data_IF_774965614110
#
_entry.id   IF_774965614110
#
_cell.length_a   1.000
_cell.length_b   1.000
_cell.length_c   1.000
_cell.angle_alpha   90.00
_cell.angle_beta   90.00
_cell.angle_gamma   90.00
#
_symmetry.space_group_name_H-M   'P 1'
#
loop_
_entity.id
_entity.type
_entity.pdbx_description
1 polymer ?
#
# COMPACT_ATOMS: atom_id res chain seq x y z
N UNK A 1 16.33 15.49 -13.67
CA UNK A 1 15.32 15.79 -13.51
C UNK A 1 14.81 16.57 -11.86
N UNK A 2 14.82 17.72 -11.96
CA UNK A 2 15.29 17.91 -9.78
C UNK A 2 14.04 17.63 -9.55
N UNK A 3 14.00 16.56 -8.33
CA UNK A 3 13.16 16.29 -7.68
C UNK A 3 12.08 17.39 -6.83
N UNK A 4 10.72 17.18 -6.98
CA UNK A 4 10.02 18.22 -6.55
C UNK A 4 9.48 17.93 -5.02
N UNK A 5 10.62 18.88 -4.59
CA UNK A 5 10.01 18.60 -3.40
C UNK A 5 8.37 19.19 -2.65
N UNK A 6 7.64 18.51 -2.51
CA UNK A 6 6.03 18.80 -2.40
C UNK A 6 5.87 18.63 -0.51
N UNK A 7 5.66 19.72 -0.33
CA UNK A 7 5.43 20.21 0.95
C UNK A 7 4.50 19.65 1.38
N UNK A 8 4.35 18.35 1.90
CA UNK A 8 3.16 17.34 2.43
C UNK A 8 3.49 17.77 3.92
N UNK A 9 2.11 18.35 4.86
CA UNK A 9 2.67 18.04 6.16
C UNK A 9 3.05 16.83 6.64
N UNK A 10 3.68 16.47 7.03
CA UNK A 10 3.92 14.99 7.65
C UNK A 10 4.97 13.71 6.82
N UNK A 11 5.51 15.05 5.32
CA UNK A 11 7.06 14.68 4.84
C UNK A 11 8.12 14.45 6.39
N UNK A 12 8.98 13.65 6.87
CA UNK A 12 10.19 13.77 7.96
C UNK A 12 10.86 14.14 6.67
N UNK A 13 12.03 15.35 7.62
CA UNK A 13 12.92 15.80 6.82
C UNK A 13 13.95 14.77 6.07
N UNK A 14 14.23 14.64 4.72
CA UNK A 14 15.78 13.55 4.17
C UNK A 14 14.26 12.51 2.97
N UNK A 15 13.02 12.53 3.45
CA UNK A 15 12.39 11.99 2.35
C UNK A 15 12.42 12.75 0.79
N UNK A 16 13.20 12.22 0.24
CA UNK A 16 12.71 12.07 -1.15
C UNK A 16 11.86 11.67 -2.22
N UNK A 17 11.43 12.40 -2.84
CA UNK A 17 9.81 11.45 -4.09
C UNK A 17 10.18 10.52 -4.40
N UNK A 18 12.01 10.09 -4.60
CA UNK A 18 12.78 8.88 -5.02
C UNK A 18 12.07 7.94 -4.03
N UNK A 19 12.20 8.26 -2.80
CA UNK A 19 11.79 6.94 -1.96
C UNK A 19 10.49 6.16 -1.65
N UNK A 20 10.16 7.31 -1.71
CA UNK A 20 8.39 6.73 -1.72
C UNK A 20 8.30 5.97 -3.03
N UNK A 21 9.11 6.87 -4.37
CA UNK A 21 8.03 5.86 -5.45
C UNK A 21 8.27 4.14 -5.50
N UNK A 22 9.65 4.01 -4.57
CA UNK A 22 10.60 2.89 -4.39
C UNK A 22 9.71 1.94 -3.57
N UNK A 23 9.08 2.33 -2.40
CA UNK A 23 8.32 1.71 -2.05
C UNK A 23 7.12 1.23 -2.67
N UNK A 24 6.69 2.15 -3.67
CA UNK A 24 5.16 1.63 -4.66
C UNK A 24 5.42 0.79 -5.74
N UNK A 25 7.32 0.59 -6.20
CA UNK A 25 7.51 0.19 -6.93
C UNK A 25 6.97 -1.47 -7.22
N UNK A 26 7.20 -2.09 -6.22
CA UNK A 26 6.34 -3.79 -5.96
C UNK A 26 4.58 -3.56 -6.95
N UNK A 27 3.94 -2.68 -5.86
CA UNK A 27 2.94 -2.00 -5.65
C UNK A 27 2.24 -2.05 -7.64
N UNK A 28 2.79 -1.31 -7.98
CA UNK A 28 2.48 -0.36 -9.55
C UNK A 28 2.73 -1.67 -10.29
N UNK A 29 4.11 -2.40 -10.02
CA UNK A 29 4.20 -4.23 -10.86
C UNK A 29 2.83 -4.29 -11.34
N UNK A 30 1.94 -4.74 -10.31
CA UNK A 30 0.59 -5.04 -10.17
C UNK A 30 -0.34 -4.51 -10.84
N UNK A 31 -0.79 -4.75 -12.16
CA UNK A 31 -2.08 -3.71 -13.17
C UNK A 31 -3.43 -4.08 -11.50
N UNK A 32 -3.39 -2.89 -11.52
CA UNK A 32 -4.72 -2.22 -10.70
C UNK A 32 -4.42 -2.57 -9.44
N UNK A 33 -3.39 -2.52 -8.48
CA UNK A 33 -3.20 -2.97 -7.06
C UNK A 33 -3.19 -2.13 -6.25
N UNK A 34 -2.70 -0.76 -7.26
CA UNK A 34 -2.45 0.47 -6.23
C UNK A 34 -4.19 1.18 -6.37
N UNK A 35 -4.64 0.94 -7.60
CA UNK A 35 -6.15 1.66 -7.53
C UNK A 35 -6.73 1.19 -6.72
N UNK A 36 -6.77 -0.21 -6.33
CA UNK A 36 -7.47 -1.34 -5.17
C UNK A 36 -7.19 -0.52 -4.05
N UNK A 37 -5.90 -1.04 -3.31
CA UNK A 37 -5.69 0.10 -2.09
C UNK A 37 -6.38 1.64 -2.62
N UNK A 38 -5.97 2.21 -3.25
CA UNK A 38 -6.66 3.69 -2.98
C UNK A 38 -8.13 4.01 -2.81
N UNK A 39 -9.01 3.04 -3.70
CA UNK A 39 -9.96 2.90 -3.81
C UNK A 39 -10.62 2.18 -2.53
N UNK A 40 -10.01 1.36 -1.57
CA UNK A 40 -10.29 0.54 -0.36
C UNK A 40 -10.32 1.32 0.51
N UNK A 41 -8.84 2.87 0.13
CA UNK A 41 -8.90 3.77 1.38
C UNK A 41 -9.83 4.60 1.42
N UNK A 42 -10.39 5.06 0.14
CA UNK A 42 -11.66 6.51 0.04
C UNK A 42 -13.02 5.64 0.01
N UNK A 43 -13.38 4.56 0.26
CA UNK A 43 -14.62 3.71 0.58
C UNK A 43 -14.39 3.33 1.91
N UNK A 44 -13.13 3.60 2.87
CA UNK A 44 -12.98 2.61 4.21
C UNK A 44 -13.08 1.15 4.05
N UNK A 45 -13.13 0.52 2.48
CA UNK A 45 -13.93 -1.02 2.00
C UNK A 45 -12.61 -1.61 1.94
N UNK A 46 -12.29 -2.34 2.62
CA UNK A 46 -10.49 -3.15 2.06
C UNK A 46 -11.62 -4.91 1.57
N UNK A 47 -11.06 -4.49 0.22
CA UNK A 47 -11.29 -5.91 -0.75
C UNK A 47 -10.46 -6.78 -0.44
N UNK A 48 -10.57 -8.51 -0.93
CA UNK A 48 -9.74 -9.18 -1.17
C UNK A 48 -9.13 -8.58 -2.36
N UNK A 49 -7.40 -7.77 -2.27
CA UNK A 49 -6.51 -7.62 -3.25
C UNK A 49 -6.42 -9.08 -4.47
N UNK A 50 -6.08 -9.32 -5.49
CA UNK A 50 -5.84 -10.33 -6.11
C UNK A 50 -4.85 -10.94 -5.41
N UNK A 51 -4.58 -12.17 -5.00
CA UNK A 51 -3.01 -13.13 -4.67
C UNK A 51 -2.05 -12.45 -4.88
N UNK A 52 -1.64 -11.97 -5.93
CA UNK A 52 -0.41 -11.44 -6.38
C UNK A 52 -0.29 -10.10 -6.05
N UNK A 53 -1.47 -9.18 -5.51
CA UNK A 53 -1.28 -7.94 -4.77
C UNK A 53 -0.99 -7.83 -3.56
N UNK A 54 -1.64 -8.74 -2.69
CA UNK A 54 -1.25 -9.40 -1.78
C UNK A 54 -0.51 -9.46 -1.58
N UNK A 55 0.50 -10.35 -1.80
CA UNK A 55 1.60 -10.87 -1.86
C UNK A 55 2.91 -9.59 -1.90
N UNK A 56 2.27 -8.37 -2.86
CA UNK A 56 3.29 -7.31 -2.71
C UNK A 56 2.82 -6.15 -1.58
N UNK A 57 1.83 -6.70 -1.23
CA UNK A 57 1.37 -5.32 -0.10
C UNK A 57 2.08 -6.64 1.00
N UNK A 58 2.10 -7.59 1.41
CA UNK A 58 2.96 -8.14 2.51
C UNK A 58 4.76 -7.69 2.07
N UNK A 59 5.22 -8.10 0.72
CA UNK A 59 6.32 -7.65 0.61
C UNK A 59 6.80 -6.18 0.90
N UNK A 60 5.41 -5.16 1.13
CA UNK A 60 6.41 -4.16 1.28
C UNK A 60 6.88 -3.76 2.80
N UNK A 61 8.20 -3.07 2.93
CA UNK A 61 8.81 -3.31 4.07
C UNK A 61 8.26 -2.09 5.04
N UNK A 62 8.26 -2.03 6.35
CA UNK A 62 7.67 -1.51 7.82
C UNK A 62 7.94 0.04 7.08
N UNK A 63 9.05 0.19 7.14
CA UNK A 63 9.75 1.48 6.88
C UNK A 63 9.22 2.23 6.01
N UNK A 64 8.24 1.47 4.48
CA UNK A 64 7.70 2.10 3.28
C UNK A 64 6.21 2.45 3.60
N UNK A 65 5.43 2.19 4.88
CA UNK A 65 4.56 2.35 5.07
C UNK A 65 4.44 3.71 5.88
N UNK A 66 4.90 4.13 6.45
CA UNK A 66 4.84 5.46 7.03
C UNK A 66 4.99 6.93 6.06
N UNK A 67 5.92 6.40 5.27
CA UNK A 67 6.50 6.90 3.60
C UNK A 67 5.14 7.16 2.94
N UNK A 68 4.28 6.37 2.91
CA UNK A 68 3.53 5.81 2.06
C UNK A 68 1.91 6.61 2.31
N UNK A 69 1.50 6.53 3.51
CA UNK A 69 0.55 6.25 4.32
C UNK A 69 0.61 7.34 5.36
N UNK A 70 1.36 8.56 5.98
CA UNK A 70 1.49 9.53 6.48
C UNK A 70 0.67 10.07 7.27
N UNK A 71 -0.72 9.90 7.04
CA UNK A 71 -2.05 10.76 7.35
C UNK A 71 -2.70 9.73 7.87
N UNK A 72 -2.75 8.09 7.58
CA UNK A 72 -3.20 6.86 8.06
C UNK A 72 -2.11 5.58 8.51
N UNK A 73 -1.43 5.95 9.88
CA UNK A 73 -0.83 4.51 10.15
C UNK A 73 -1.52 3.34 10.57
N UNK A 74 -3.22 3.68 10.31
CA UNK A 74 -4.08 1.85 11.32
C UNK A 74 -4.00 1.50 9.15
N UNK A 75 -3.36 2.34 8.28
CA UNK A 75 -4.18 1.71 7.02
C UNK A 75 -3.22 0.41 6.65
N UNK A 76 -2.25 0.31 6.75
CA UNK A 76 -1.12 -0.71 6.65
C UNK A 76 -1.50 -1.89 7.45
N UNK A 77 -1.85 -2.07 8.62
CA UNK A 77 -1.89 -3.23 9.27
C UNK A 77 -3.44 -3.72 8.59
N UNK A 78 -4.23 -2.92 8.57
CA UNK A 78 -5.70 -3.06 7.92
C UNK A 78 -5.19 -4.13 6.12
N UNK A 79 -5.00 -2.84 5.54
CA UNK A 79 -4.03 -4.17 4.63
C UNK A 79 -4.01 -5.29 4.33
N UNK A 80 -2.67 -5.48 5.19
CA UNK A 80 -2.04 -6.79 5.66
C UNK A 80 -2.77 -7.99 5.78
N UNK A 81 -4.30 -7.10 6.91
CA UNK A 81 -5.35 -8.22 7.51
C UNK A 81 -6.18 -8.72 6.54
N UNK A 82 -6.61 -8.18 5.38
CA UNK A 82 -7.19 -8.12 4.19
C UNK A 82 -6.77 -9.69 3.07
N UNK A 83 -5.24 -9.12 3.50
CA UNK A 83 -4.32 -10.00 2.93
C UNK A 83 -3.54 -11.32 3.54
N UNK A 84 -3.79 -11.35 4.66
CA UNK A 84 -3.76 -12.87 5.23
C UNK A 84 -4.78 -13.79 4.77
N UNK A 85 -4.37 -15.26 4.60
CA UNK A 85 -4.67 -16.21 3.48
C UNK A 85 -6.44 -16.08 4.60
N UNK A 86 -7.36 -16.09 3.88
CA UNK A 86 -8.48 -16.74 5.03
C UNK A 86 -8.42 -18.20 4.96
N UNK A 87 -7.64 -18.27 5.92
CA UNK A 87 -7.36 -19.52 6.92
C UNK A 87 -8.96 -20.54 7.18
N UNK A 88 -10.03 -20.23 5.72
CA UNK A 88 -11.09 -20.61 5.94
C UNK A 88 -12.30 -20.03 5.21
N UNK A 89 -12.42 -20.41 4.19
CA UNK A 89 -13.54 -20.65 3.59
C UNK A 89 -13.38 -20.97 1.89
N UNK A 90 -13.38 -22.43 1.52
CA UNK A 90 -13.48 -22.80 0.32
C UNK A 90 -14.20 -22.52 -0.80
N UNK A 91 -13.63 -22.54 -2.13
CA UNK A 91 -14.66 -22.67 -2.83
C UNK A 91 -15.22 -24.00 -2.97
N UNK A 92 -17.12 -23.92 -2.60
CA UNK A 92 -17.60 -25.08 -3.22
C UNK A 92 -18.27 -25.11 -4.85
N UNK A 93 -18.18 -25.24 -5.54
CA UNK A 93 -18.73 -25.42 -6.85
C UNK A 93 -20.33 -25.22 -6.26
#
# INVERSE_FOLDING_TARGET
MPGLLLPFPGLSPGQSGQDILQCWSSLTSIEGCVNEIYGSLSKGKFGVSGPACCKAITDVSDKCWPKMFPLNPMFPPLLKSNCAPIAGAAPTA
#
